data_IF_561010516974
#
_entry.id   IF_561010516974
#
_cell.length_a   1.000
_cell.length_b   1.000
_cell.length_c   1.000
_cell.angle_alpha   90.00
_cell.angle_beta   90.00
_cell.angle_gamma   90.00
#
_symmetry.space_group_name_H-M   'P 1'
#
loop_
_entity.id
_entity.type
_entity.pdbx_description
1 polymer ?
#
# COMPACT_ATOMS: atom_id res chain seq x y z
N UNK A 1 -15.58 -16.40 -2.51
CA UNK A 1 -15.69 -15.19 -3.36
C UNK A 1 -15.24 -15.17 -4.69
N UNK A 2 -15.59 -15.04 -5.56
CA UNK A 2 -15.12 -14.88 -6.90
C UNK A 2 -13.74 -14.16 -7.30
N UNK A 3 -12.60 -14.53 -7.54
CA UNK A 3 -11.33 -13.74 -7.44
C UNK A 3 -11.89 -12.14 -8.36
N UNK A 4 -12.98 -12.45 -9.70
CA UNK A 4 -13.46 -11.14 -10.23
C UNK A 4 -14.34 -10.38 -9.05
N UNK A 5 -14.78 -10.59 -8.22
CA UNK A 5 -15.90 -9.99 -7.34
C UNK A 5 -14.86 -9.45 -6.23
N UNK A 6 -13.93 -10.29 -5.51
CA UNK A 6 -13.14 -9.50 -4.85
C UNK A 6 -12.32 -8.52 -5.44
N UNK A 7 -12.02 -8.33 -6.69
CA UNK A 7 -10.86 -7.09 -7.05
C UNK A 7 -12.43 -5.58 -7.15
N UNK A 8 -13.68 -6.20 -7.61
CA UNK A 8 -14.86 -5.39 -8.06
C UNK A 8 -15.37 -4.84 -6.82
N UNK A 9 -14.80 -5.42 -5.46
CA UNK A 9 -14.93 -5.26 -4.20
C UNK A 9 -14.02 -4.05 -3.60
N UNK A 10 -12.68 -4.56 -4.15
CA UNK A 10 -11.52 -3.79 -3.75
C UNK A 10 -11.31 -2.35 -4.17
N UNK A 11 -11.60 -2.27 -5.54
CA UNK A 11 -12.32 -1.13 -6.36
C UNK A 11 -13.11 -0.79 -5.76
N UNK A 12 -13.94 -0.99 -5.11
CA UNK A 12 -14.87 0.38 -4.19
C UNK A 12 -14.90 0.85 -2.98
N UNK A 13 -13.91 0.27 -2.19
CA UNK A 13 -13.27 0.55 -0.71
C UNK A 13 -12.80 1.78 -1.05
N UNK A 14 -13.17 2.95 -0.18
CA UNK A 14 -12.61 3.86 0.00
C UNK A 14 -11.95 4.20 1.78
N UNK A 15 -10.79 5.02 2.07
CA UNK A 15 -10.65 5.03 3.67
C UNK A 15 -9.95 3.78 3.94
N UNK A 16 -9.18 2.64 3.59
CA UNK A 16 -8.87 1.41 4.03
C UNK A 16 -7.57 1.80 4.01
N UNK A 17 -6.35 1.00 4.62
CA UNK A 17 -5.03 1.28 4.71
C UNK A 17 -4.64 0.93 3.52
N UNK A 18 -3.20 1.58 3.41
CA UNK A 18 -3.13 1.46 2.01
C UNK A 18 -2.29 0.12 1.61
N UNK A 19 -1.52 -0.55 2.57
CA UNK A 19 -1.10 -1.71 2.86
C UNK A 19 -1.79 -2.72 2.57
N UNK A 20 -3.23 -2.85 3.64
CA UNK A 20 -4.00 -3.46 3.29
C UNK A 20 -5.00 -3.71 1.73
N UNK A 21 -4.93 -2.51 1.32
CA UNK A 21 -5.58 -2.34 -0.09
C UNK A 21 -4.47 -3.42 -1.12
N UNK A 22 -3.11 -3.07 -1.45
CA UNK A 22 -2.14 -3.72 -1.72
C UNK A 22 -1.91 -5.12 -1.36
N UNK A 23 -1.96 -5.66 -0.31
CA UNK A 23 -2.06 -7.18 -0.21
C UNK A 23 -3.54 -7.49 -0.61
N UNK A 24 -4.74 -6.52 -0.59
CA UNK A 24 -5.84 -7.49 -1.01
C UNK A 24 -6.14 -7.57 -2.44
N UNK A 25 -5.21 -6.37 -2.93
CA UNK A 25 -5.14 -6.53 -4.95
C UNK A 25 -4.18 -7.39 -4.98
N UNK A 26 -2.82 -7.82 -4.93
CA UNK A 26 -2.20 -8.55 -5.18
C UNK A 26 -2.89 -9.79 -4.91
N UNK A 27 -3.60 -10.10 -4.05
CA UNK A 27 -4.14 -11.81 -3.49
C UNK A 27 -5.29 -11.82 -4.13
N UNK A 28 -5.25 -10.93 -5.04
CA UNK A 28 -6.93 -11.41 -6.12
C UNK A 28 -6.49 -10.97 -7.27
N UNK A 29 -5.51 -10.24 -7.75
CA UNK A 29 -5.06 -10.40 -9.31
C UNK A 29 -4.24 -11.94 -9.42
N UNK A 30 -3.52 -13.05 -8.02
CA UNK A 30 -2.87 -13.54 -8.58
C UNK A 30 -3.83 -15.20 -8.66
N UNK A 31 -5.09 -14.90 -7.85
CA UNK A 31 -6.26 -15.54 -8.09
C UNK A 31 -6.79 -15.69 -9.32
N UNK A 32 -6.41 -14.47 -10.39
CA UNK A 32 -6.88 -14.73 -12.18
C UNK A 32 -6.25 -15.93 -12.96
N UNK A 33 -4.94 -16.56 -12.28
CA UNK A 33 -3.91 -17.40 -13.34
C UNK A 33 -3.72 -16.27 -14.21
N UNK A 34 -2.58 -17.37 -15.38
CA UNK A 34 -2.18 -16.77 -16.29
C UNK A 34 -2.94 -16.03 -17.00
N UNK A 35 -3.94 -14.85 -17.24
CA UNK A 35 -4.36 -14.28 -18.37
C UNK A 35 -3.57 -12.68 -18.23
N UNK A 36 -2.54 -12.85 -19.43
CA UNK A 36 -1.71 -11.50 -19.38
C UNK A 36 -2.90 -10.46 -19.64
N UNK A 37 -4.10 -10.60 -20.60
CA UNK A 37 -4.70 -9.53 -21.13
C UNK A 37 -5.87 -9.27 -19.96
N UNK A 38 -6.22 -9.88 -18.71
CA UNK A 38 -6.89 -9.90 -17.56
C UNK A 38 -6.27 -9.33 -16.85
N UNK A 39 -4.60 -9.26 -16.90
CA UNK A 39 -4.09 -8.95 -15.81
C UNK A 39 -3.94 -7.17 -16.36
N UNK A 40 -3.78 -6.88 -17.40
CA UNK A 40 -3.83 -5.47 -18.03
C UNK A 40 -5.15 -5.16 -17.61
N UNK A 41 -5.64 -5.43 -17.95
CA UNK A 41 -7.29 -4.99 -17.67
C UNK A 41 -7.73 -4.98 -16.53
N UNK A 42 -6.86 -5.41 -15.18
CA UNK A 42 -7.36 -5.37 -13.96
C UNK A 42 -6.99 -4.24 -13.30
N UNK A 43 -5.53 -4.40 -13.40
CA UNK A 43 -4.30 -3.30 -13.43
C UNK A 43 -5.08 -1.87 -13.88
N UNK A 44 -5.24 -2.09 -14.87
CA UNK A 44 -5.98 -0.34 -15.24
C UNK A 44 -7.40 -0.04 -14.55
N UNK A 45 -8.22 -0.78 -13.93
CA UNK A 45 -9.09 -0.40 -13.65
C UNK A 45 -8.71 -0.30 -12.38
N UNK A 46 -7.66 -0.98 -11.50
CA UNK A 46 -7.86 -0.38 -10.13
C UNK A 46 -6.84 0.69 -10.20
N UNK A 47 -6.14 1.12 -11.15
CA UNK A 47 -5.69 2.59 -11.39
C UNK A 47 -6.65 3.82 -10.96
N UNK A 48 -7.28 3.24 -12.39
CA UNK A 48 -8.04 4.22 -12.92
C UNK A 48 -9.50 4.98 -11.58
N UNK A 49 -9.34 3.38 -10.62
CA UNK A 49 -10.25 3.79 -9.48
C UNK A 49 -9.87 4.65 -8.49
N UNK A 50 -7.90 4.26 -7.96
CA UNK A 50 -7.49 4.20 -7.09
C UNK A 50 -6.64 5.17 -7.93
N UNK A 51 -6.69 6.55 -8.26
CA UNK A 51 -5.69 7.64 -9.22
C UNK A 51 -4.59 8.48 -8.05
N UNK A 52 -4.85 8.56 -7.09
CA UNK A 52 -4.17 9.00 -5.65
C UNK A 52 -3.25 7.67 -5.18
N UNK A 53 -3.64 6.47 -5.20
CA UNK A 53 -2.75 5.35 -4.30
C UNK A 53 -1.48 5.27 -5.00
N UNK A 54 -0.55 5.75 -4.53
CA UNK A 54 1.00 5.70 -4.90
C UNK A 54 1.35 3.92 -4.75
N UNK A 55 1.22 3.53 -4.06
CA UNK A 55 0.98 1.74 -3.65
C UNK A 55 0.84 1.12 -5.05
N UNK A 56 -0.71 1.37 -5.52
CA UNK A 56 -1.42 0.53 -6.21
C UNK A 56 -0.83 0.46 -7.58
N UNK A 57 -0.70 1.96 -7.44
CA UNK A 57 0.33 2.21 -8.80
C UNK A 57 1.72 1.81 -9.65
N UNK A 58 2.59 1.34 -8.22
CA UNK A 58 3.70 0.73 -7.90
C UNK A 58 3.55 -0.42 -8.16
N UNK A 59 2.72 -1.25 -7.39
CA UNK A 59 1.90 -2.25 -7.31
C UNK A 59 2.17 -2.93 -9.26
N UNK A 60 0.94 -2.34 -9.83
CA UNK A 60 0.42 -2.39 -10.78
C UNK A 60 1.89 -2.23 -12.10
N UNK A 61 2.55 -1.52 -12.05
CA UNK A 61 3.80 -1.22 -12.62
C UNK A 61 4.32 -2.36 -12.44
N UNK A 62 4.83 -2.82 -11.48
CA UNK A 62 5.95 -3.85 -11.38
C UNK A 62 5.44 -5.29 -11.89
N UNK A 63 4.09 -5.29 -11.65
CA UNK A 63 2.72 -6.69 -12.10
C UNK A 63 3.39 -7.09 -13.78
N UNK A 64 3.19 -5.78 -14.42
CA UNK A 64 2.78 -5.39 -16.14
C UNK A 64 4.56 -5.79 -16.55
N UNK A 65 5.22 -5.36 -15.94
CA UNK A 65 6.64 -5.71 -16.00
C UNK A 65 7.69 -6.85 -15.90
N UNK A 66 6.61 -7.40 -14.86
CA UNK A 66 7.29 -9.13 -14.55
C UNK A 66 6.90 -9.65 -15.31
N UNK A 67 8.35 -10.96 -15.63
CA UNK A 67 8.28 -11.96 -16.35
C UNK A 67 7.45 -13.15 -15.53
N UNK A 68 6.96 -12.77 -14.49
CA UNK A 68 6.83 -14.02 -13.39
C UNK A 68 5.22 -13.24 -12.42
N UNK A 69 4.42 -12.57 -13.21
CA UNK A 69 3.81 -11.76 -12.33
C UNK A 69 3.07 -11.77 -10.92
N UNK A 70 3.11 -13.40 -11.26
CA UNK A 70 1.44 -14.35 -10.05
C UNK A 70 2.88 -13.90 -8.67
N UNK A 71 3.93 -14.67 -9.32
CA UNK A 71 5.42 -14.75 -8.15
C UNK A 71 5.34 -13.19 -7.53
N UNK A 72 5.17 -12.24 -8.39
CA UNK A 72 6.01 -10.90 -7.77
C UNK A 72 5.01 -9.99 -7.31
N UNK A 73 3.32 -10.56 -7.43
CA UNK A 73 2.46 -10.17 -6.98
C UNK A 73 2.44 -10.19 -5.02
N UNK A 74 3.07 -11.97 -5.03
CA UNK A 74 3.27 -12.07 -3.96
C UNK A 74 4.16 -11.47 -2.54
N UNK A 75 5.89 -11.15 -3.22
CA UNK A 75 7.00 -10.33 -2.76
C UNK A 75 6.35 -9.28 -3.41
N UNK A 76 5.88 -8.45 -3.71
CA UNK A 76 5.79 -6.72 -3.69
C UNK A 76 4.60 -6.99 -2.28
N UNK A 77 3.38 -7.57 -2.20
CA UNK A 77 2.93 -7.23 -1.13
C UNK A 77 4.19 -7.40 0.24
N UNK A 78 4.64 -8.35 0.32
CA UNK A 78 5.45 -8.84 1.34
C UNK A 78 6.57 -7.67 1.71
N UNK A 79 7.08 -7.48 0.41
CA UNK A 79 8.10 -6.11 0.71
C UNK A 79 7.61 -4.88 1.16
N UNK A 80 5.86 -4.67 0.77
CA UNK A 80 5.22 -3.13 1.58
C UNK A 80 5.01 -3.65 3.07
N UNK A 81 4.62 -4.94 3.61
CA UNK A 81 3.95 -5.39 4.42
C UNK A 81 5.17 -5.64 5.86
N UNK A 82 6.38 -5.34 5.31
CA UNK A 82 7.63 -5.32 5.92
C UNK A 82 8.96 -3.75 6.03
N UNK A 83 7.59 -3.11 5.01
CA UNK A 83 8.19 -1.23 4.82
C UNK A 83 9.15 -1.22 6.04
N UNK A 84 10.38 -1.07 5.84
CA UNK A 84 11.13 -0.76 7.47
C UNK A 84 11.15 0.72 7.84
N UNK A 85 10.33 2.01 6.80
CA UNK A 85 10.69 3.41 6.80
C UNK A 85 9.72 3.65 8.00
N UNK A 86 8.65 3.05 8.95
CA UNK A 86 8.82 3.87 10.56
C UNK A 86 9.44 3.37 11.08
N UNK A 87 10.41 2.63 11.30
CA UNK A 87 11.33 2.01 11.88
C UNK A 87 12.38 3.00 12.22
N UNK A 88 12.73 2.99 10.98
CA UNK A 88 13.99 3.82 10.05
C UNK A 88 13.76 5.73 10.66
N UNK A 89 12.56 6.08 10.58
CA UNK A 89 12.05 7.41 10.94
C UNK A 89 12.06 7.83 12.54
N UNK A 90 11.80 6.68 13.42
CA UNK A 90 11.66 6.42 14.63
C UNK A 90 13.07 6.63 14.69
N UNK A 91 14.18 5.78 14.70
CA UNK A 91 14.85 5.97 14.63
C UNK A 91 16.03 6.92 14.26
N UNK A 92 15.75 7.91 13.24
CA UNK A 92 16.06 9.24 12.59
C UNK A 92 16.01 10.32 13.63
N UNK A 93 14.81 10.26 14.17
CA UNK A 93 14.29 11.34 15.37
C UNK A 93 14.73 11.73 16.58
N UNK A 94 15.27 13.26 16.62
CA UNK A 94 16.34 13.49 17.49
C UNK A 94 15.34 12.37 18.99
N UNK A 95 16.25 12.87 20.38
CA UNK A 95 15.64 12.72 21.47
C UNK A 95 14.56 13.90 22.31
N UNK A 96 13.86 13.42 22.58
CA UNK A 96 12.69 14.42 22.70
C UNK A 96 12.48 15.99 21.96
N UNK A 97 12.12 15.01 20.73
CA UNK A 97 12.33 16.40 19.49
C UNK A 97 10.29 16.65 19.72
N UNK A 98 10.31 18.04 18.84
CA UNK A 98 9.10 18.16 18.57
C UNK A 98 8.56 17.68 17.21
N UNK A 99 7.88 16.96 16.46
CA UNK A 99 7.43 16.57 15.59
C UNK A 99 6.14 17.25 15.12
N UNK A 100 5.82 18.16 13.84
CA UNK A 100 4.75 18.47 13.62
C UNK A 100 4.28 17.36 12.29
N UNK A 101 3.32 16.78 12.37
CA UNK A 101 2.62 16.14 11.36
C UNK A 101 1.03 16.82 10.56
N UNK A 102 1.52 16.51 9.12
CA UNK A 102 0.12 17.36 8.49
C UNK A 102 -0.56 15.75 8.43
N UNK A 103 -2.12 16.54 8.62
CA UNK A 103 -2.84 15.11 8.73
C UNK A 103 -2.82 13.83 9.53
N UNK A 104 -3.15 13.04 9.15
CA UNK A 104 -2.78 11.45 9.81
C UNK A 104 -2.27 10.60 8.82
N UNK A 105 -0.97 10.83 8.72
CA UNK A 105 0.08 9.99 7.10
C UNK A 105 0.41 8.45 8.14
N UNK A 106 -0.46 7.76 7.19
CA UNK A 106 -0.11 5.71 8.18
C UNK A 106 1.61 5.88 8.71
N UNK A 107 2.54 5.65 8.05
CA UNK A 107 3.93 5.46 7.84
C UNK A 107 4.57 6.61 9.14
N UNK A 108 4.06 7.74 8.92
CA UNK A 108 4.94 8.56 9.78
C UNK A 108 4.03 8.80 11.62
N UNK A 109 2.59 8.56 11.57
CA UNK A 109 1.90 8.22 12.35
C UNK A 109 2.27 6.92 13.24
N UNK A 110 2.34 5.55 12.79
CA UNK A 110 3.27 4.55 12.89
C UNK A 110 4.51 5.08 13.88
N UNK A 111 5.63 5.80 12.86
CA UNK A 111 6.85 5.85 13.70
C UNK A 111 6.68 6.70 14.84
N UNK A 112 6.33 8.21 15.09
CA UNK A 112 5.81 8.59 15.86
C UNK A 112 5.37 7.72 16.89
N UNK A 113 4.23 7.11 16.95
CA UNK A 113 3.09 6.29 18.31
C UNK A 113 4.18 5.11 18.62
N UNK A 114 5.35 4.88 18.05
CA UNK A 114 6.51 4.17 18.70
C UNK A 114 7.52 4.59 19.62
N UNK A 115 7.58 5.95 19.68
CA UNK A 115 8.25 7.20 20.64
C UNK A 115 7.62 7.67 21.55
N UNK A 116 7.76 7.23 23.07
CA UNK A 116 7.28 7.87 23.98
C UNK A 116 7.86 8.84 24.15
N UNK A 117 8.74 10.09 24.03
CA UNK A 117 9.64 10.97 24.70
C UNK A 117 8.93 11.93 23.19
N UNK A 118 8.42 11.80 22.31
CA UNK A 118 8.23 12.95 21.58
C UNK A 118 6.99 13.88 21.90
N UNK A 119 7.30 15.10 21.54
CA UNK A 119 6.15 16.13 21.52
C UNK A 119 5.55 16.01 20.03
N UNK A 120 4.09 15.55 19.32
CA UNK A 120 3.84 15.52 18.54
C UNK A 120 2.65 16.65 18.29
N UNK A 121 2.56 17.37 17.14
CA UNK A 121 1.90 18.62 16.34
C UNK A 121 1.41 17.94 15.33
N UNK A 122 -0.09 17.45 15.14
CA UNK A 122 -1.10 17.09 14.54
C UNK A 122 -1.65 18.33 14.29
N UNK A 123 -1.67 18.49 12.21
CA UNK A 123 -2.02 19.58 11.83
C UNK A 123 -3.21 18.89 11.12
N UNK A 124 -4.40 19.70 10.98
CA UNK A 124 -5.54 18.81 9.60
C UNK A 124 -5.35 19.20 8.53
N UNK A 125 -5.56 18.79 7.65
CA UNK A 125 -5.22 18.61 6.47
C UNK A 125 -6.29 18.81 5.12
#
# INVERSE_FOLDING_TARGET
>A
MHPIERLRYIARSSGADQRVLVAETASALRNLGPDPAGLVVSCRRIVERHPTSGPLWWLCAHLLTSPEPMRAARELAAALDSDPTPDLLAEALPESATVCLVGWPDLAGEAVLRRGDLTVLAIDA
#
